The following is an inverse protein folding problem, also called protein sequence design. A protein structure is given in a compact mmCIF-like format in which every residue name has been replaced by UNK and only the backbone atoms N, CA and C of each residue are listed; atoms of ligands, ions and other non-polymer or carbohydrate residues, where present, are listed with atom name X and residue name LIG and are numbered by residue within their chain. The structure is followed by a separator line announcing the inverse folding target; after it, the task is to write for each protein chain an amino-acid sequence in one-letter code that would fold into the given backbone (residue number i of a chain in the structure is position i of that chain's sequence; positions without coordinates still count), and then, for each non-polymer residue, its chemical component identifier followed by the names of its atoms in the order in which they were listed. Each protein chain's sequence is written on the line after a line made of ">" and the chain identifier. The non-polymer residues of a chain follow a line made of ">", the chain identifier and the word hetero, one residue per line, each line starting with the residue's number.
data_IF_203552669546
#
_entry.id   IF_203552669546
#
_cell.length_a   1.000
_cell.length_b   1.000
_cell.length_c   1.000
_cell.angle_alpha   90.00
_cell.angle_beta   90.00
_cell.angle_gamma   90.00
#
_symmetry.space_group_name_H-M   'P 1'
#
loop_
_entity.id
_entity.type
_entity.pdbx_description
1 polymer ?
#
# COMPACT_ATOMS: atom_id res chain seq x y z
N UNK A 1 0.74 -19.74 -49.76
CA UNK A 1 -0.98 -20.80 -50.34
C UNK A 1 -0.17 -22.15 -50.44
N UNK A 2 -0.70 -23.00 -49.26
CA UNK A 2 -0.37 -24.74 -49.32
C UNK A 2 -0.72 -25.05 -49.90
N UNK A 3 -0.92 -25.15 -51.31
CA UNK A 3 -2.08 -25.95 -51.86
C UNK A 3 -1.71 -27.98 -51.67
N UNK A 4 -2.58 -28.36 -51.03
CA UNK A 4 -2.39 -29.60 -50.27
C UNK A 4 -3.91 -30.35 -51.09
N UNK A 5 -2.64 -31.49 -52.05
CA UNK A 5 -3.15 -32.24 -52.70
C UNK A 5 -3.64 -33.71 -52.19
N UNK A 6 -4.84 -34.20 -51.66
CA UNK A 6 -5.41 -35.60 -51.50
C UNK A 6 -6.26 -35.67 -50.51
N UNK A 7 -7.15 -35.63 -49.84
CA UNK A 7 -8.02 -36.07 -49.21
C UNK A 7 -7.20 -36.13 -47.55
N UNK A 8 -6.85 -37.55 -47.55
CA UNK A 8 -5.70 -37.77 -46.31
C UNK A 8 -5.29 -36.53 -45.54
N UNK A 9 -4.55 -35.55 -46.50
CA UNK A 9 -3.34 -34.54 -45.81
C UNK A 9 -4.33 -33.57 -45.34
N UNK A 10 -5.48 -33.08 -45.82
CA UNK A 10 -6.67 -32.47 -45.33
C UNK A 10 -7.21 -33.05 -43.64
N UNK A 11 -7.26 -33.90 -43.75
CA UNK A 11 -7.71 -34.91 -42.37
C UNK A 11 -6.37 -34.82 -41.28
N UNK A 12 -4.69 -34.89 -41.65
CA UNK A 12 -4.08 -34.70 -41.32
C UNK A 12 -3.37 -33.15 -40.27
N UNK A 13 -4.09 -31.88 -41.48
CA UNK A 13 -4.02 -30.34 -41.09
C UNK A 13 -5.22 -30.29 -40.03
N UNK A 14 -6.13 -31.05 -39.95
CA UNK A 14 -7.46 -30.60 -39.46
C UNK A 14 -7.31 -31.15 -38.44
N UNK A 15 -6.35 -32.42 -37.78
CA UNK A 15 -6.31 -33.19 -36.68
C UNK A 15 -5.48 -32.53 -35.76
N UNK A 16 -4.05 -31.92 -36.66
CA UNK A 16 -3.22 -30.96 -36.37
C UNK A 16 -3.65 -30.05 -35.93
N UNK A 17 -4.28 -29.46 -36.11
CA UNK A 17 -4.97 -27.88 -35.75
C UNK A 17 -5.45 -28.50 -34.41
N UNK A 18 -6.22 -29.18 -34.25
CA UNK A 18 -7.53 -30.04 -33.38
C UNK A 18 -7.02 -29.91 -32.27
N UNK A 19 -5.78 -30.91 -32.72
CA UNK A 19 -4.42 -31.18 -31.53
C UNK A 19 -4.14 -29.87 -30.87
N UNK A 20 -3.91 -28.83 -31.79
CA UNK A 20 -2.93 -27.83 -31.01
C UNK A 20 -4.16 -26.94 -30.40
N UNK A 21 -5.08 -26.96 -31.13
CA UNK A 21 -5.88 -26.38 -30.01
C UNK A 21 -6.49 -27.12 -29.01
N UNK A 22 -6.80 -27.92 -29.00
CA UNK A 22 -6.59 -28.79 -27.31
C UNK A 22 -5.89 -28.51 -26.20
N UNK A 23 -4.41 -28.34 -27.04
CA UNK A 23 -3.41 -28.27 -26.57
C UNK A 23 -3.26 -27.00 -25.61
N UNK A 24 -3.69 -26.39 -26.13
CA UNK A 24 -3.75 -24.69 -26.08
C UNK A 24 -4.64 -24.22 -25.26
N UNK A 25 -6.12 -25.27 -25.14
CA UNK A 25 -7.05 -25.18 -24.38
C UNK A 25 -6.93 -25.52 -23.05
N UNK A 26 -6.11 -26.71 -22.72
CA UNK A 26 -5.93 -27.57 -21.62
C UNK A 26 -4.27 -26.77 -20.77
N UNK A 27 -3.56 -26.13 -21.75
CA UNK A 27 -2.52 -25.19 -21.26
C UNK A 27 -2.81 -23.85 -20.74
N UNK A 28 -4.34 -23.25 -21.05
CA UNK A 28 -5.27 -22.35 -20.36
C UNK A 28 -5.76 -22.44 -19.59
N UNK A 29 -6.61 -23.67 -19.28
CA UNK A 29 -7.55 -24.18 -18.67
C UNK A 29 -6.50 -24.45 -17.56
N UNK A 30 -5.48 -24.80 -17.68
CA UNK A 30 -4.63 -25.17 -16.37
C UNK A 30 -3.97 -24.02 -15.95
N UNK A 31 -3.47 -22.86 -16.31
CA UNK A 31 -3.17 -22.02 -15.78
C UNK A 31 -3.92 -21.30 -15.42
N UNK A 32 -5.25 -21.30 -15.53
CA UNK A 32 -6.66 -20.86 -14.76
C UNK A 32 -7.54 -21.89 -13.53
N UNK A 33 -6.66 -22.83 -13.38
CA UNK A 33 -7.16 -23.68 -12.75
C UNK A 33 -7.05 -23.04 -11.10
N UNK A 34 -6.30 -22.14 -10.64
CA UNK A 34 -6.02 -21.71 -9.72
C UNK A 34 -6.83 -20.59 -9.36
N UNK A 35 -7.87 -20.46 -8.56
CA UNK A 35 -8.67 -19.36 -8.49
C UNK A 35 -8.03 -18.10 -7.75
N UNK A 36 -7.12 -18.56 -7.06
CA UNK A 36 -6.00 -17.16 -6.19
C UNK A 36 -5.54 -16.39 -7.21
N UNK A 37 -4.85 -17.12 -7.99
CA UNK A 37 -4.15 -16.52 -9.11
C UNK A 37 -5.16 -15.84 -10.20
N UNK A 38 -6.24 -16.23 -10.61
CA UNK A 38 -7.15 -15.97 -11.46
C UNK A 38 -7.77 -14.18 -10.60
N UNK A 39 -7.67 -14.62 -9.30
CA UNK A 39 -8.14 -13.36 -8.50
C UNK A 39 -7.18 -12.15 -8.50
N UNK A 40 -5.96 -12.36 -8.07
CA UNK A 40 -4.39 -11.50 -8.37
C UNK A 40 -4.54 -10.95 -9.70
N UNK A 41 -4.48 -11.65 -10.83
CA UNK A 41 -4.39 -11.22 -12.63
C UNK A 41 -5.84 -10.21 -12.67
N UNK A 42 -7.19 -10.21 -11.99
CA UNK A 42 -8.49 -9.47 -12.14
C UNK A 42 -7.53 -8.32 -11.17
N UNK A 43 -7.25 -8.24 -10.21
CA UNK A 43 -6.71 -6.73 -8.84
C UNK A 43 -5.90 -6.42 -9.69
N UNK A 44 -4.73 -7.09 -10.32
CA UNK A 44 -3.48 -6.30 -11.75
C UNK A 44 -4.27 -5.56 -12.67
N UNK A 45 -4.95 -6.24 -13.31
CA UNK A 45 -6.45 -5.60 -14.46
C UNK A 45 -6.42 -4.19 -14.17
N UNK A 46 -7.46 -4.39 -12.73
CA UNK A 46 -8.06 -2.94 -12.01
C UNK A 46 -7.28 -1.87 -12.22
N UNK A 47 -6.31 -2.55 -10.87
CA UNK A 47 -4.93 -1.53 -10.70
C UNK A 47 -4.28 -0.97 -12.09
N UNK A 48 -4.70 -1.67 -13.04
CA UNK A 48 -3.74 -0.74 -14.69
C UNK A 48 -4.58 0.01 -14.82
N UNK A 49 -5.93 0.10 -14.44
CA UNK A 49 -7.15 0.41 -15.39
C UNK A 49 -7.41 1.86 -14.15
N UNK A 50 -7.15 1.79 -13.13
CA UNK A 50 -6.84 2.74 -12.26
C UNK A 50 -8.37 2.67 -11.92
N UNK A 51 -9.20 1.44 -11.29
CA UNK A 51 -10.56 0.68 -11.46
C UNK A 51 -10.76 0.72 -9.97
N UNK A 52 -10.08 1.82 -8.71
CA UNK A 52 -9.56 1.65 -7.52
C UNK A 52 -11.28 1.33 -6.69
N UNK A 53 -11.94 1.96 -7.23
CA UNK A 53 -13.50 1.89 -6.66
C UNK A 53 -13.76 0.31 -6.54
N UNK A 54 -14.09 -0.41 -8.00
CA UNK A 54 -14.06 -1.78 -8.11
C UNK A 54 -13.52 -2.93 -7.31
N UNK A 55 -12.04 -2.41 -7.25
CA UNK A 55 -10.95 -3.33 -6.43
C UNK A 55 -11.74 -3.37 -4.89
N UNK A 56 -11.70 -1.89 -4.05
CA UNK A 56 -12.88 -2.01 -2.99
C UNK A 56 -14.36 -2.74 -2.84
N UNK A 57 -14.65 -2.22 -3.86
CA UNK A 57 -16.17 -2.90 -3.77
C UNK A 57 -15.57 -4.79 -3.60
N UNK A 58 -15.12 -5.29 -5.07
CA UNK A 58 -15.39 -6.59 -4.82
C UNK A 58 -14.62 -7.27 -4.02
N UNK A 59 -13.43 -6.65 -3.28
CA UNK A 59 -12.28 -7.61 -2.45
C UNK A 59 -12.20 -6.67 -1.05
N UNK A 60 -12.89 -5.66 -0.89
CA UNK A 60 -12.92 -5.24 0.50
C UNK A 60 -14.09 -6.81 1.89
N UNK A 61 -14.81 -6.60 1.40
CA UNK A 61 -15.36 -7.73 1.77
C UNK A 61 -14.80 -9.30 1.86
N UNK A 62 -13.87 -9.60 1.07
CA UNK A 62 -13.52 -11.10 1.22
C UNK A 62 -12.35 -11.03 0.43
N UNK A 63 -11.11 -10.32 1.53
CA UNK A 63 -9.83 -10.35 1.05
C UNK A 63 -9.50 -11.96 1.79
N UNK A 64 -8.24 -12.52 0.77
CA UNK A 64 -8.08 -13.73 1.02
C UNK A 64 -6.50 -14.09 1.02
N UNK A 65 -5.74 -12.63 1.11
CA UNK A 65 -4.25 -13.02 1.43
C UNK A 65 -3.32 -11.87 1.14
N UNK A 66 -2.23 -11.49 1.73
CA UNK A 66 -1.81 -10.58 2.27
C UNK A 66 -1.36 -9.70 0.72
N UNK A 67 -1.47 -10.18 -0.51
CA UNK A 67 -1.06 -9.56 -2.17
C UNK A 67 -2.83 -9.18 -2.04
N UNK A 68 -3.74 -9.45 -1.80
CA UNK A 68 -5.16 -9.11 -1.76
C UNK A 68 -5.24 -7.43 -1.23
N UNK A 69 -4.57 -7.60 0.09
CA UNK A 69 -4.41 -6.81 1.00
C UNK A 69 -4.16 -5.60 0.42
N UNK A 70 -2.91 -6.17 0.57
CA UNK A 70 -1.92 -4.80 -0.86
C UNK A 70 -2.74 -4.30 -1.40
N UNK A 71 -3.38 -4.74 -2.60
CA UNK A 71 -4.18 -4.14 -3.63
C UNK A 71 -5.12 -3.50 -2.99
N UNK A 72 -6.38 -3.20 -2.36
CA UNK A 72 -7.16 -3.24 -1.87
C UNK A 72 -6.31 -1.93 -1.11
N UNK A 73 -5.23 -1.93 0.08
CA UNK A 73 -4.50 -0.95 0.34
C UNK A 73 -4.48 0.08 -0.04
N UNK A 74 -3.92 -0.26 -1.53
CA UNK A 74 -3.57 0.89 -2.63
C UNK A 74 -4.67 1.27 -3.09
N UNK A 75 -5.58 0.83 -3.34
CA UNK A 75 -6.87 1.59 -4.01
C UNK A 75 -7.43 2.14 -2.55
N UNK A 76 -7.73 2.04 -1.27
CA UNK A 76 -7.81 3.13 -0.64
C UNK A 76 -6.73 3.85 -0.34
N UNK A 77 -5.31 4.29 -0.71
CA UNK A 77 -4.42 5.14 -0.54
C UNK A 77 -4.73 5.97 -1.94
N UNK A 78 -5.21 5.55 -3.02
CA UNK A 78 -5.63 6.28 -4.08
C UNK A 78 -6.29 7.34 -4.14
N UNK A 79 -7.58 6.65 -3.31
CA UNK A 79 -8.74 7.17 -2.72
C UNK A 79 -8.39 8.38 -1.76
N UNK A 80 -7.27 8.41 -1.15
CA UNK A 80 -7.49 9.41 0.44
C UNK A 80 -8.06 8.69 1.22
N UNK A 81 -8.01 8.02 1.39
CA UNK A 81 -9.29 6.55 2.27
C UNK A 81 -8.18 5.74 3.57
N UNK A 82 -6.98 5.30 2.90
CA UNK A 82 -5.91 4.14 3.70
C UNK A 82 -5.78 4.25 5.04
N UNK A 83 -5.60 5.49 5.72
CA UNK A 83 -5.86 5.18 7.05
C UNK A 83 -6.99 5.68 7.62
N UNK A 84 -8.05 6.45 7.11
CA UNK A 84 -9.24 6.35 7.78
C UNK A 84 -9.79 5.20 7.50
N UNK A 85 -10.03 4.31 6.77
CA UNK A 85 -10.81 3.20 6.76
C UNK A 85 -10.25 1.35 6.66
N UNK A 86 -8.37 1.94 7.76
CA UNK A 86 -7.51 1.06 7.60
C UNK A 86 -8.44 -0.50 8.12
N UNK A 87 -8.84 -0.22 9.66
CA UNK A 87 -9.53 -1.35 10.15
C UNK A 87 -10.86 -1.41 9.74
N UNK A 88 -11.64 -0.69 8.86
CA UNK A 88 -13.10 -1.15 8.25
C UNK A 88 -12.77 -2.63 7.74
N UNK A 89 -11.64 -3.23 7.08
CA UNK A 89 -11.33 -4.05 6.42
C UNK A 89 -10.38 -5.15 7.04
N UNK A 90 -10.43 -6.57 6.72
CA UNK A 90 -9.30 -7.65 7.08
C UNK A 90 -7.71 -7.08 7.36
N UNK A 91 -7.08 -7.17 8.22
CA UNK A 91 -5.89 -6.80 7.91
C UNK A 91 -5.29 -7.76 9.04
N UNK A 92 -3.82 -8.37 8.48
CA UNK A 92 -2.93 -9.03 9.17
C UNK A 92 -1.45 -8.48 9.23
N UNK A 93 -1.13 -7.59 10.19
CA UNK A 93 0.41 -6.86 10.46
C UNK A 93 0.63 -6.17 9.11
N UNK A 94 1.76 -5.74 8.99
CA UNK A 94 2.69 -4.61 7.99
C UNK A 94 2.57 -5.31 6.28
N UNK A 95 2.79 -6.49 6.63
CA UNK A 95 2.35 -7.57 5.40
C UNK A 95 1.06 -7.34 4.60
N UNK A 96 0.23 -6.55 5.25
CA UNK A 96 -0.88 -6.30 4.39
C UNK A 96 -1.08 -5.07 3.53
N UNK A 97 0.08 -4.00 3.86
CA UNK A 97 0.24 -2.83 2.86
C UNK A 97 1.54 -3.37 2.01
N UNK A 98 2.63 -3.75 2.11
CA UNK A 98 3.46 -4.00 1.17
C UNK A 98 4.22 -5.11 1.69
N UNK A 99 4.43 -6.66 0.76
CA UNK A 99 5.06 -7.10 1.14
C UNK A 99 6.24 -7.50 1.53
N UNK A 100 7.26 -8.60 1.42
CA UNK A 100 8.51 -8.55 1.57
C UNK A 100 9.14 -8.66 0.30
N UNK A 101 10.00 -7.73 -0.36
CA UNK A 101 11.10 -7.78 -1.24
C UNK A 101 11.46 -9.25 -1.91
N UNK A 102 12.10 -9.60 -0.98
CA UNK A 102 12.77 -11.20 -1.13
C UNK A 102 11.84 -12.36 -1.67
N UNK A 103 10.48 -12.73 -1.99
CA UNK A 103 9.65 -13.31 -2.01
C UNK A 103 8.68 -13.25 -2.86
N UNK A 104 9.22 -13.18 -4.52
CA UNK A 104 8.63 -11.79 -5.10
C UNK A 104 8.44 -13.11 -6.17
N UNK A 105 7.13 -13.89 -6.94
CA UNK A 105 6.92 -14.18 -8.44
C UNK A 105 6.77 -12.95 -9.32
N UNK A 106 6.96 -13.55 -10.18
CA UNK A 106 6.81 -11.83 -11.59
C UNK A 106 5.49 -11.22 -11.03
N UNK A 107 4.81 -11.62 -10.84
CA UNK A 107 3.84 -10.74 -10.71
C UNK A 107 3.42 -10.11 -9.49
N UNK A 108 3.92 -10.43 -8.40
CA UNK A 108 4.47 -9.84 -7.22
C UNK A 108 5.32 -8.27 -7.34
N UNK A 109 6.53 -8.33 -8.54
CA UNK A 109 6.86 -7.24 -8.66
C UNK A 109 6.21 -5.70 -9.53
N UNK A 110 4.79 -6.62 -10.20
CA UNK A 110 4.00 -5.71 -10.63
C UNK A 110 3.48 -4.42 -9.67
N UNK A 111 2.53 -5.62 -8.40
CA UNK A 111 2.21 -4.58 -7.56
C UNK A 111 3.33 -3.89 -6.48
N UNK A 112 4.11 -4.66 -6.07
CA UNK A 112 5.01 -4.11 -5.41
C UNK A 112 5.34 -2.55 -6.04
N UNK A 113 5.96 -2.40 -7.36
CA UNK A 113 6.27 -0.95 -8.00
C UNK A 113 5.45 -0.21 -7.88
N UNK A 114 3.53 -0.49 -7.88
CA UNK A 114 2.73 0.20 -7.79
C UNK A 114 2.49 0.73 -6.32
N UNK A 115 2.88 -0.24 -5.10
CA UNK A 115 3.24 0.25 -3.68
C UNK A 115 4.10 0.96 -3.30
N UNK A 116 5.14 0.83 -4.18
CA UNK A 116 6.31 1.62 -3.79
C UNK A 116 6.06 3.07 -4.45
N UNK A 117 5.73 3.03 -5.39
CA UNK A 117 5.25 4.41 -6.33
C UNK A 117 4.35 5.47 -4.95
N UNK A 118 2.96 4.91 -5.08
CA UNK A 118 1.96 5.40 -3.94
C UNK A 118 2.75 5.91 -2.69
N UNK A 119 3.55 4.79 -1.99
CA UNK A 119 4.62 5.55 -1.32
C UNK A 119 5.69 6.73 -1.05
N UNK A 120 5.44 7.53 -2.28
CA UNK A 120 6.34 7.64 -2.74
C UNK A 120 8.10 7.84 -3.25
N UNK A 121 8.16 6.12 -2.87
CA UNK A 121 9.81 6.00 -3.30
C UNK A 121 9.77 5.06 -4.66
N UNK A 122 10.05 6.41 -5.59
CA UNK A 122 10.15 6.25 -6.92
C UNK A 122 11.29 5.80 -7.22
N UNK A 123 12.76 5.29 -6.14
CA UNK A 123 13.28 4.82 -7.04
C UNK A 123 13.54 3.25 -6.62
N UNK A 124 13.07 3.21 -5.77
CA UNK A 124 12.72 1.51 -5.30
C UNK A 124 11.38 1.34 -6.66
N UNK A 125 10.44 1.98 -6.48
CA UNK A 125 9.17 2.22 -7.49
C UNK A 125 9.84 1.64 -8.70
N UNK A 126 11.07 2.57 -9.21
CA UNK A 126 11.43 2.44 -10.83
C UNK A 126 12.61 1.08 -10.58
N UNK A 127 13.26 0.35 -10.23
CA UNK A 127 13.52 -0.54 -10.07
C UNK A 127 12.99 -1.61 -10.12
N UNK A 128 11.73 -1.74 -9.16
CA UNK A 128 11.09 -3.01 -9.24
C UNK A 128 10.25 -2.66 -10.35
N UNK A 129 9.83 -1.97 -10.93
CA UNK A 129 9.06 -1.88 -12.53
C UNK A 129 9.69 -2.20 -13.72
N UNK A 130 11.60 -1.72 -13.49
CA UNK A 130 12.35 -2.06 -14.30
C UNK A 130 12.13 -3.75 -14.47
N UNK A 131 12.10 -4.65 -13.04
CA UNK A 131 12.75 -6.19 -12.82
C UNK A 131 11.19 -6.49 -13.36
N UNK A 132 10.26 -5.72 -13.21
CA UNK A 132 8.70 -6.55 -13.52
C UNK A 132 8.74 -6.59 -15.20
N UNK A 133 9.08 -5.26 -15.95
CA UNK A 133 9.32 -5.49 -17.30
C UNK A 133 10.55 -7.10 -18.29
N UNK A 134 10.94 -6.52 -17.28
CA UNK A 134 11.83 -7.91 -17.57
C UNK A 134 11.54 -9.15 -17.49
N UNK A 135 11.03 -9.23 -16.49
CA UNK A 135 10.16 -10.47 -15.89
C UNK A 135 8.90 -10.99 -17.02
N UNK A 136 8.44 -9.76 -17.48
CA UNK A 136 7.35 -10.39 -18.32
C UNK A 136 7.61 -10.39 -20.31
N UNK A 137 9.02 -10.32 -20.87
CA UNK A 137 9.39 -10.22 -21.66
C UNK A 137 9.32 -9.52 -22.56
N UNK A 138 9.75 -7.89 -22.02
CA UNK A 138 10.16 -6.55 -21.93
C UNK A 138 8.70 -5.97 -22.41
N UNK A 139 8.20 -4.52 -22.48
CA UNK A 139 7.85 -4.31 -22.78
C UNK A 139 5.91 -4.53 -22.59
N UNK A 140 6.07 -4.17 -20.90
CA UNK A 140 4.90 -4.32 -19.88
C UNK A 140 4.37 -2.67 -19.74
N UNK A 141 3.15 -2.42 -20.29
CA UNK A 141 2.72 -0.91 -20.91
C UNK A 141 2.99 -0.62 -19.33
N UNK A 142 2.08 -0.90 -18.37
CA UNK A 142 2.13 -0.38 -17.24
C UNK A 142 3.57 0.31 -16.33
N UNK A 143 4.57 -0.83 -16.90
CA UNK A 143 5.49 -0.60 -15.81
C UNK A 143 6.48 0.30 -16.64
N UNK A 144 6.60 0.43 -18.33
CA UNK A 144 7.24 1.30 -18.58
C UNK A 144 6.77 3.15 -18.69
N UNK A 145 5.37 2.90 -18.22
CA UNK A 145 4.82 4.23 -18.02
C UNK A 145 5.02 4.60 -16.50
N UNK A 146 5.33 4.04 -15.64
CA UNK A 146 5.89 4.50 -14.51
C UNK A 146 6.76 4.57 -14.42
N UNK A 147 7.91 4.03 -14.96
CA UNK A 147 9.32 4.08 -15.63
C UNK A 147 9.69 5.41 -16.09
N UNK A 148 8.68 5.83 -17.15
CA UNK A 148 8.91 7.03 -18.21
C UNK A 148 8.60 8.39 -17.16
N UNK A 149 7.60 8.04 -16.16
CA UNK A 149 6.89 9.00 -15.23
C UNK A 149 8.14 9.62 -14.35
N UNK A 150 8.78 8.16 -13.45
CA UNK A 150 10.00 8.59 -12.60
C UNK A 150 11.22 9.40 -13.44
N UNK A 151 11.34 8.99 -14.83
CA UNK A 151 12.04 9.89 -15.85
C UNK A 151 12.11 11.24 -15.49
N UNK A 152 10.68 11.55 -16.20
CA UNK A 152 10.49 13.08 -16.15
C UNK A 152 10.54 13.88 -14.54
N UNK A 153 10.17 12.96 -13.68
CA UNK A 153 10.57 13.65 -12.55
C UNK A 153 11.85 13.85 -12.17
N UNK A 154 12.71 12.98 -11.96
CA UNK A 154 14.20 12.85 -12.14
C UNK A 154 14.58 14.14 -13.10
N UNK A 155 14.19 14.20 -13.86
CA UNK A 155 14.69 15.51 -15.16
C UNK A 155 15.60 14.41 -16.32
N UNK A 156 15.31 13.42 -16.08
CA UNK A 156 16.48 12.17 -17.06
C UNK A 156 15.02 12.44 -17.99
N UNK A 157 15.54 13.34 -18.82
CA UNK A 157 13.99 13.80 -20.05
C UNK A 157 14.88 13.12 -21.38
N UNK A 158 15.87 12.72 -21.61
CA UNK A 158 16.45 11.91 -22.95
C UNK A 158 16.34 10.67 -22.51
N UNK A 159 16.08 10.21 -21.56
CA UNK A 159 15.46 8.55 -21.19
C UNK A 159 14.46 8.66 -21.43
N UNK A 160 13.56 9.35 -20.51
CA UNK A 160 12.25 9.28 -20.77
C UNK A 160 11.54 9.42 -22.29
N UNK A 161 12.40 10.19 -23.02
CA UNK A 161 11.70 10.44 -24.58
C UNK A 161 12.01 9.18 -25.38
N UNK A 162 13.36 8.30 -24.76
CA UNK A 162 13.22 6.78 -25.82
C UNK A 162 12.04 6.11 -25.46
N UNK A 163 11.62 6.09 -23.77
CA UNK A 163 10.34 5.47 -23.80
C UNK A 163 9.22 5.57 -24.44
N UNK A 164 8.92 7.37 -24.67
CA UNK A 164 8.21 7.48 -25.08
C UNK A 164 7.91 7.49 -26.56
N UNK A 165 8.77 7.34 -27.22
CA UNK A 165 9.16 7.15 -28.86
C UNK A 165 8.43 5.68 -29.10
N UNK A 166 9.13 4.80 -27.89
CA UNK A 166 9.17 3.21 -27.99
C UNK A 166 7.30 3.18 -27.74
N UNK A 167 6.61 3.90 -26.90
CA UNK A 167 5.10 3.73 -26.78
C UNK A 167 4.48 4.08 -27.71
N UNK A 168 4.78 5.24 -28.20
CA UNK A 168 4.30 6.19 -29.63
C UNK A 168 3.68 5.42 -30.39
N UNK A 169 4.24 3.72 -30.61
CA UNK A 169 4.32 2.90 -32.11
C UNK A 169 3.35 1.50 -31.27
N UNK A 170 2.86 2.06 -30.38
CA UNK A 170 1.65 1.27 -29.41
C UNK A 170 0.77 1.84 -29.61
N UNK A 171 -0.61 1.03 -30.25
CA UNK A 171 -1.77 2.27 -31.00
C UNK A 171 -2.72 2.24 -29.10
N UNK A 172 -2.66 1.91 -28.86
CA UNK A 172 -3.18 1.64 -27.29
C UNK A 172 -2.56 2.59 -26.46
N UNK A 173 -1.12 2.81 -26.36
CA UNK A 173 -0.34 3.65 -25.45
C UNK A 173 0.03 5.06 -26.57
N UNK A 174 -0.16 5.29 -27.74
CA UNK A 174 0.55 6.33 -28.62
C UNK A 174 -0.40 7.82 -27.82
N UNK A 175 -1.42 7.55 -27.69
CA UNK A 175 -2.14 9.06 -27.01
C UNK A 175 -1.44 9.59 -25.97
N UNK A 176 -1.45 8.63 -24.76
CA UNK A 176 -0.70 8.57 -23.56
C UNK A 176 0.84 9.35 -23.72
N UNK A 177 1.67 8.48 -24.46
CA UNK A 177 2.40 8.74 -24.61
C UNK A 177 2.92 10.48 -25.43
N UNK A 178 1.98 10.48 -26.43
CA UNK A 178 2.83 11.76 -26.81
C UNK A 178 2.08 12.92 -26.12
N UNK A 179 1.17 12.75 -25.09
CA UNK A 179 0.52 13.38 -23.76
C UNK A 179 1.57 14.17 -23.31
N UNK A 180 2.45 12.69 -23.20
CA UNK A 180 3.95 13.48 -21.88
C UNK A 180 4.75 14.05 -21.98
N UNK A 181 5.03 14.25 -23.64
CA UNK A 181 6.19 15.46 -24.13
C UNK A 181 5.66 16.77 -23.79
N UNK A 182 4.49 16.82 -23.81
CA UNK A 182 4.35 18.40 -22.52
C UNK A 182 5.56 18.56 -21.83
N UNK A 183 6.12 17.18 -20.73
CA UNK A 183 6.57 17.97 -20.05
C UNK A 183 8.83 17.67 -20.37
N UNK A 184 8.59 17.50 -21.36
CA UNK A 184 10.03 17.34 -21.89
C UNK A 184 10.61 18.30 -21.76
N UNK A 185 12.32 18.45 -21.33
CA UNK A 185 12.86 19.86 -20.91
C UNK A 185 11.74 21.51 -20.14
N UNK A 186 10.54 20.00 -19.39
CA UNK A 186 10.50 21.72 -19.07
C UNK A 186 9.88 21.26 -17.26
N UNK A 187 10.69 21.69 -16.39
CA UNK A 187 10.61 21.80 -14.69
C UNK A 187 9.54 22.18 -14.53
N UNK A 188 8.95 23.29 -14.96
CA UNK A 188 8.31 24.25 -14.41
C UNK A 188 6.59 23.25 -14.69
N UNK A 189 6.60 22.54 -15.84
CA UNK A 189 5.21 21.50 -16.05
C UNK A 189 5.37 20.43 -15.21
N UNK A 190 6.77 20.35 -15.00
CA UNK A 190 6.84 18.78 -13.96
C UNK A 190 6.16 19.18 -13.01
N UNK A 191 6.70 20.58 -12.08
CA UNK A 191 6.35 20.57 -10.62
C UNK A 191 5.31 21.34 -10.30
N UNK A 192 4.37 21.79 -12.09
CA UNK A 192 2.97 21.80 -11.57
C UNK A 192 2.01 20.59 -11.56
N UNK A 193 2.42 19.56 -12.34
CA UNK A 193 1.64 18.47 -12.45
C UNK A 193 1.76 17.59 -10.93
N UNK A 194 0.50 17.43 -10.80
CA UNK A 194 0.08 16.92 -9.53
C UNK A 194 0.58 15.48 -8.76
N UNK A 195 0.95 14.66 -9.78
CA UNK A 195 1.34 13.73 -10.02
C UNK A 195 3.33 13.74 -9.87
N UNK A 196 3.46 13.77 -11.09
CA UNK A 196 5.39 14.45 -11.57
C UNK A 196 5.85 15.20 -10.31
N UNK A 197 4.93 16.21 -9.82
CA UNK A 197 5.56 17.40 -8.93
C UNK A 197 5.56 16.70 -7.72
N UNK A 198 4.80 16.08 -7.22
CA UNK A 198 5.07 15.38 -6.10
C UNK A 198 5.74 14.36 -5.79
N UNK A 199 6.33 13.58 -7.27
CA UNK A 199 7.01 12.29 -6.94
C UNK A 199 8.34 13.50 -6.93
N UNK A 200 8.43 14.14 -8.06
CA UNK A 200 9.73 15.20 -7.80
C UNK A 200 10.52 15.33 -6.60
N UNK A 201 9.59 15.63 -5.28
CA UNK A 201 9.40 16.32 -4.31
C UNK A 201 10.10 15.28 -3.52
N UNK A 202 9.46 13.72 -3.60
CA UNK A 202 9.76 13.05 -2.76
C UNK A 202 11.27 12.72 -3.28
N UNK A 203 11.68 12.69 -4.05
CA UNK A 203 13.52 12.25 -4.83
C UNK A 203 14.26 13.14 -4.06
N UNK A 204 13.58 14.05 -3.51
CA UNK A 204 14.99 14.86 -2.66
C UNK A 204 15.67 14.22 -1.71
N UNK A 205 15.16 12.90 -0.62
CA UNK A 205 15.11 12.18 0.16
C UNK A 205 16.36 10.97 -0.16
N UNK A 206 16.15 10.70 -1.89
CA UNK A 206 16.88 9.57 -2.33
C UNK A 206 18.45 9.84 -2.52
N UNK A 207 18.99 9.29 -1.22
CA UNK A 207 20.57 8.80 -2.08
C UNK A 207 20.54 7.56 -2.50
N UNK A 208 20.91 7.70 -3.83
CA UNK A 208 20.55 7.17 -5.02
C UNK A 208 21.02 5.37 -4.42
N UNK A 209 20.37 4.76 -4.87
CA UNK A 209 20.01 2.97 -4.72
C UNK A 209 19.64 2.22 -3.31
N UNK A 210 18.76 2.69 -2.55
CA UNK A 210 18.68 2.26 -1.13
C UNK A 210 17.48 1.64 -0.87
N UNK A 211 17.44 0.32 -1.72
CA UNK A 211 15.99 -0.85 -0.63
C UNK A 211 16.90 -1.24 0.59
N UNK A 212 17.19 -0.41 1.67
CA UNK A 212 17.54 -0.51 2.92
C UNK A 212 16.54 -1.61 3.53
N UNK A 213 17.13 -2.74 4.35
CA UNK A 213 16.68 -3.93 4.93
C UNK A 213 14.98 -3.85 5.51
N UNK A 214 14.51 -2.41 5.88
CA UNK A 214 13.49 -2.06 6.43
C UNK A 214 12.20 -0.96 5.54
N UNK A 215 11.84 -1.09 4.91
CA UNK A 215 10.48 0.06 4.27
C UNK A 215 10.09 0.94 5.05
N UNK A 216 10.51 1.05 6.41
CA UNK A 216 9.66 2.05 7.27
C UNK A 216 10.94 3.03 7.42
N UNK A 217 12.28 2.95 7.26
CA UNK A 217 13.28 3.93 7.58
C UNK A 217 13.08 5.03 6.00
N UNK A 218 13.33 4.27 4.87
CA UNK A 218 12.75 5.58 3.32
C UNK A 218 11.22 5.99 3.91
N UNK A 219 10.49 5.38 4.37
CA UNK A 219 8.69 6.48 4.68
C UNK A 219 9.14 6.87 5.76
N UNK A 220 9.85 7.52 6.10
CA UNK A 220 10.25 8.44 7.48
C UNK A 220 11.00 9.31 6.39
N UNK A 221 11.84 9.35 5.93
CA UNK A 221 12.76 10.04 5.13
C UNK A 221 11.93 10.77 3.67
N UNK A 222 11.02 9.77 3.09
CA UNK A 222 10.00 10.46 2.48
C UNK A 222 8.97 11.08 3.17
N UNK A 223 8.76 11.56 4.18
CA UNK A 223 7.30 12.25 4.74
C UNK A 223 8.22 13.54 5.14
N UNK A 224 9.54 13.28 5.71
CA UNK A 224 10.49 14.14 5.83
C UNK A 224 10.49 15.44 4.70
N UNK A 225 11.16 14.96 3.25
CA UNK A 225 11.30 15.20 2.63
C UNK A 225 10.24 16.34 1.83
N UNK A 226 9.13 15.42 2.05
CA UNK A 226 7.85 16.05 1.03
C UNK A 226 6.76 15.78 2.48
N UNK A 227 6.45 16.79 3.10
CA UNK A 227 5.27 16.42 4.17
C UNK A 227 4.07 16.85 3.64
N UNK A 228 3.65 17.39 3.00
CA UNK A 228 2.46 17.05 1.54
C UNK A 228 1.91 16.18 1.22
N UNK A 229 3.37 15.13 0.75
CA UNK A 229 2.05 14.21 0.11
C UNK A 229 1.78 13.28 1.35
N UNK A 230 0.55 12.94 0.90
CA UNK A 230 -0.61 12.83 2.27
C UNK A 230 -0.93 11.40 1.50
N UNK A 231 -0.64 10.76 0.08
CA UNK A 231 -0.27 8.84 0.36
C UNK A 231 0.64 8.52 1.42
N UNK A 232 1.59 8.96 1.33
CA UNK A 232 3.23 8.89 1.91
C UNK A 232 2.89 8.62 3.21
N UNK A 233 1.89 9.99 3.67
CA UNK A 233 1.73 10.19 4.96
C UNK A 233 0.53 8.80 5.46
N UNK A 234 -0.13 8.51 4.82
CA UNK A 234 -1.26 7.68 5.07
C UNK A 234 -0.74 6.34 5.28
N UNK A 235 0.31 5.78 4.47
CA UNK A 235 1.24 4.76 4.38
C UNK A 235 2.01 4.67 5.40
N UNK A 236 2.83 5.89 6.28
CA UNK A 236 3.36 5.82 7.27
C UNK A 236 3.10 5.86 8.47
N UNK A 237 1.11 6.02 8.51
CA UNK A 237 0.20 6.30 9.53
C UNK A 237 0.23 4.51 9.69
N UNK A 238 -0.97 4.43 8.62
CA UNK A 238 -0.69 3.06 8.56
C UNK A 238 -0.01 1.70 8.69
N UNK A 239 1.49 1.70 8.42
CA UNK A 239 2.27 0.85 8.41
C UNK A 239 2.24 1.10 10.26
N UNK A 240 2.76 1.82 11.03
CA UNK A 240 2.84 2.03 12.33
C UNK A 240 1.37 1.52 12.99
N UNK A 241 0.07 1.60 12.87
CA UNK A 241 -0.87 1.04 13.31
C UNK A 241 -0.61 -0.57 13.09
N UNK A 242 -0.67 -0.86 11.80
CA UNK A 242 -0.61 -2.77 11.10
C UNK A 242 0.61 -3.25 12.02
N UNK A 243 1.66 -2.60 12.33
CA UNK A 243 3.10 -2.92 13.70
C UNK A 243 2.63 -2.72 14.93
N UNK A 244 1.34 -2.25 15.12
CA UNK A 244 1.35 -2.20 16.84
C UNK A 244 2.17 -1.74 17.38
N UNK A 245 2.84 -0.35 16.41
CA UNK A 245 4.17 0.61 16.90
C UNK A 245 3.91 1.90 17.63
N UNK A 246 3.28 2.27 18.57
CA UNK A 246 2.01 3.02 19.16
C UNK A 246 3.21 4.38 19.64
N UNK A 247 4.30 3.96 20.11
CA UNK A 247 5.64 5.10 20.47
C UNK A 247 5.82 5.67 19.05
N UNK A 248 6.02 5.09 18.28
CA UNK A 248 6.38 5.74 16.60
C UNK A 248 5.18 6.67 16.17
N UNK A 249 4.36 5.89 16.64
CA UNK A 249 2.81 6.56 16.29
C UNK A 249 2.52 7.91 16.75
N UNK A 250 2.86 7.98 18.03
CA UNK A 250 2.25 9.60 19.52
C UNK A 250 3.84 10.48 18.46
N UNK A 251 5.18 9.69 18.29
CA UNK A 251 6.00 11.05 17.83
C UNK A 251 5.86 11.21 16.75
N UNK A 252 5.86 10.73 15.74
CA UNK A 252 4.84 10.88 14.11
C UNK A 252 3.72 11.89 14.65
N UNK A 253 2.96 11.78 15.21
CA UNK A 253 1.88 12.84 15.07
C UNK A 253 2.40 13.98 15.90
N UNK A 254 3.42 13.62 16.94
CA UNK A 254 3.73 15.12 18.05
C UNK A 254 4.61 15.61 16.90
N UNK A 255 5.93 15.28 16.16
CA UNK A 255 6.42 15.84 15.00
C UNK A 255 5.23 16.84 13.87
N UNK A 256 4.60 15.96 13.34
CA UNK A 256 3.79 16.01 11.75
C UNK A 256 2.39 16.31 12.01
N UNK A 257 1.66 16.62 13.55
CA UNK A 257 0.15 17.03 13.44
C UNK A 257 0.32 18.20 13.00
N UNK A 258 -0.41 18.74 12.21
CA UNK A 258 -1.35 20.47 11.24
C UNK A 258 -0.37 20.92 10.22
N UNK A 259 0.81 19.67 9.54
CA UNK A 259 0.85 19.90 8.48
C UNK A 259 -0.15 19.46 7.26
N UNK A 260 -0.21 20.36 6.11
CA UNK A 260 -1.26 20.00 5.40
C UNK A 260 -1.54 18.75 4.92
N UNK A 261 -0.78 17.54 5.17
CA UNK A 261 -1.29 16.61 4.66
C UNK A 261 -1.65 15.50 6.25
N UNK A 262 -1.16 16.15 6.63
CA UNK A 262 -1.56 15.53 8.38
C UNK A 262 -2.54 16.65 9.24
N UNK A 263 -3.47 17.33 8.51
CA UNK A 263 -4.37 18.46 9.37
C UNK A 263 -5.28 18.26 10.35
N UNK A 264 -5.98 17.20 9.70
CA UNK A 264 -6.81 16.19 10.37
C UNK A 264 -6.91 14.68 10.89
N UNK A 265 -6.66 14.20 12.09
CA UNK A 265 -5.95 12.92 12.36
C UNK A 265 -7.02 11.86 11.78
N UNK A 266 -6.53 10.83 11.31
CA UNK A 266 -7.20 9.84 10.88
C UNK A 266 -7.90 8.86 12.10
N UNK A 267 -9.11 8.11 11.67
CA UNK A 267 -9.70 7.92 13.24
C UNK A 267 -9.16 6.76 13.80
N UNK A 268 -8.69 5.56 13.25
CA UNK A 268 -7.19 4.94 13.82
C UNK A 268 -6.02 4.96 14.41
N UNK A 269 -5.89 6.30 13.76
CA UNK A 269 -4.62 6.83 14.42
C UNK A 269 -5.27 7.36 16.66
N UNK A 270 -6.36 8.38 16.06
CA UNK A 270 -6.72 8.74 17.60
C UNK A 270 -7.63 7.82 18.40
N UNK A 271 -7.71 6.48 17.58
CA UNK A 271 -7.68 5.15 18.34
C UNK A 271 -6.52 5.34 18.93
N UNK A 272 -5.64 4.64 18.68
CA UNK A 272 -4.26 4.63 18.87
C UNK A 272 -3.83 5.65 19.67
N UNK A 273 -3.73 6.60 19.89
CA UNK A 273 -3.57 7.82 21.08
C UNK A 273 -4.51 7.87 22.38
N UNK A 274 -5.46 7.58 21.75
CA UNK A 274 -6.40 7.19 23.75
C UNK A 274 -6.16 5.93 23.96
N UNK A 275 -5.71 4.94 23.43
CA UNK A 275 -4.98 3.77 24.10
C UNK A 275 -3.86 4.00 24.49
N UNK A 276 -3.24 4.43 23.84
CA UNK A 276 -1.90 4.80 24.76
C UNK A 276 -1.66 5.63 25.72
N UNK A 277 -2.40 6.98 25.49
CA UNK A 277 -2.50 7.60 26.70
C UNK A 277 -3.56 7.31 28.49
N UNK A 278 -4.25 5.85 27.91
CA UNK A 278 -5.06 5.76 28.90
C UNK A 278 -4.19 3.80 29.52
N UNK A 279 -3.20 3.78 28.83
CA UNK A 279 -2.55 2.86 29.20
C UNK A 279 -0.85 3.13 30.17
N UNK A 280 -0.40 3.92 29.36
CA UNK A 280 0.20 4.81 30.44
C UNK A 280 0.21 5.32 31.49
N UNK A 281 -0.94 5.96 31.02
CA UNK A 281 -1.77 6.85 32.03
C UNK A 281 -2.27 6.05 33.63
N UNK A 282 -2.04 5.39 33.36
CA UNK A 282 -3.21 4.09 34.46
C UNK A 282 -1.52 3.06 34.86
N UNK A 283 -0.41 3.10 34.46
CA UNK A 283 0.32 2.46 34.41
C UNK A 283 1.31 2.92 36.23
N UNK A 284 0.93 2.20 37.26
CA UNK A 284 1.95 2.21 38.29
C UNK A 284 3.49 2.37 38.09
N UNK A 285 4.20 3.48 38.26
CA UNK A 285 5.57 4.02 38.05
C UNK A 285 6.50 2.93 38.77
N UNK A 286 7.02 2.56 40.37
CA UNK A 286 7.42 1.62 40.94
C UNK A 286 6.77 0.46 40.26
N UNK A 287 5.52 -0.37 40.07
CA UNK A 287 5.79 -1.35 39.41
C UNK A 287 6.42 -1.64 37.90
N UNK A 288 6.27 -0.60 37.24
CA UNK A 288 7.27 -0.18 35.85
C UNK A 288 8.41 -0.45 35.87
N UNK A 289 9.35 0.18 36.53
CA UNK A 289 10.71 0.10 37.39
C UNK A 289 11.34 -1.00 37.79
N UNK A 290 10.00 -1.71 38.68
CA UNK A 290 10.48 -2.92 39.24
C UNK A 290 10.49 -3.94 37.91
N UNK A 291 9.67 -3.50 36.77
CA UNK A 291 9.64 -4.71 35.63
C UNK A 291 10.91 -4.25 34.67
N UNK A 292 11.75 -3.12 34.82
CA UNK A 292 13.05 -2.91 33.95
C UNK A 292 12.99 -1.62 33.08
N UNK A 293 12.04 -0.97 33.35
CA UNK A 293 11.29 0.27 32.74
C UNK A 293 12.52 2.07 33.59
N UNK A 294 13.17 2.60 33.21
CA UNK A 294 13.62 3.96 33.04
C UNK A 294 12.44 4.22 34.04
N UNK A 295 12.76 5.39 34.92
CA UNK A 295 11.56 6.31 35.57
C UNK A 295 11.45 7.17 34.47
N UNK A 296 12.31 7.74 34.19
CA UNK A 296 12.59 8.85 32.87
C UNK A 296 11.72 8.08 31.58
N UNK A 297 11.43 7.24 31.83
CA UNK A 297 10.83 6.42 30.25
C UNK A 297 9.58 6.38 30.55
N UNK A 298 9.03 6.29 31.77
CA UNK A 298 7.69 6.09 31.74
C UNK A 298 6.98 7.23 32.08
N UNK A 299 8.01 8.57 32.50
CA UNK A 299 7.49 9.91 32.61
C UNK A 299 7.29 9.99 31.23
N UNK A 300 8.09 10.08 30.65
CA UNK A 300 7.95 10.36 29.06
C UNK A 300 6.49 10.22 28.21
N UNK A 301 6.76 8.46 28.51
CA UNK A 301 5.19 8.04 28.06
C UNK A 301 4.10 8.60 28.40
N UNK A 302 4.30 8.92 30.08
CA UNK A 302 2.80 9.55 30.94
C UNK A 302 3.07 11.21 30.46
N UNK A 303 3.83 11.75 29.75
CA UNK A 303 3.24 13.05 29.08
C UNK A 303 2.45 13.02 28.21
N UNK A 304 1.94 12.22 27.37
CA UNK A 304 1.26 11.95 26.11
C UNK A 304 -0.48 11.51 26.58
N UNK A 305 -1.08 12.68 27.51
CA UNK A 305 -2.14 12.16 28.00
C UNK A 305 -3.31 12.65 27.43
N UNK A 306 -4.43 12.52 28.05
CA UNK A 306 -5.58 13.07 27.42
C UNK A 306 -5.53 14.40 26.84
N UNK A 307 -5.07 15.14 27.52
CA UNK A 307 -5.48 16.77 27.38
C UNK A 307 -3.65 17.06 26.02
N UNK A 308 -3.04 16.18 26.17
CA UNK A 308 -2.34 15.97 24.82
C UNK A 308 -2.79 15.80 23.99
N UNK A 309 -3.51 14.32 24.09
CA UNK A 309 -4.27 13.86 22.89
C UNK A 309 -5.73 14.93 22.05
N UNK A 310 -6.17 15.61 23.13
CA UNK A 310 -6.99 16.46 22.60
C UNK A 310 -6.47 17.62 21.99
N UNK A 311 -5.41 18.43 22.43
CA UNK A 311 -4.60 19.26 21.63
C UNK A 311 -4.26 19.04 20.51
N UNK A 312 -3.88 17.55 20.21
CA UNK A 312 -3.51 17.12 19.03
C UNK A 312 -4.54 16.06 17.76
N UNK A 313 -5.41 17.39 18.13
CA UNK A 313 -6.37 16.69 17.14
C UNK A 313 -7.52 15.61 17.26
N UNK A 314 -7.60 14.66 18.70
CA UNK A 314 -8.07 13.75 18.72
C UNK A 314 -9.88 14.57 19.22
N UNK A 315 -10.94 13.80 19.13
CA UNK A 315 -12.09 14.03 18.82
C UNK A 315 -12.94 14.28 20.22
N UNK A 316 -13.67 14.76 20.93
CA UNK A 316 -14.87 14.14 21.66
C UNK A 316 -15.38 13.09 21.46
N UNK A 317 -15.64 12.57 20.48
CA UNK A 317 -16.56 11.89 19.37
C UNK A 317 -15.49 10.70 20.00
N UNK A 318 -14.39 10.55 19.42
CA UNK A 318 -13.67 9.28 19.68
C UNK A 318 -13.43 9.70 21.40
N UNK A 319 -13.07 9.83 21.87
CA UNK A 319 -13.13 9.68 23.66
C UNK A 319 -14.10 9.24 23.91
N UNK A 320 -15.39 9.43 23.63
CA UNK A 320 -16.94 8.71 24.04
C UNK A 320 -16.62 7.50 23.46
N UNK A 321 -16.30 7.09 22.38
CA UNK A 321 -16.23 5.86 21.41
C UNK A 321 -14.78 4.84 22.74
N UNK A 322 -14.01 5.59 22.84
CA UNK A 322 -13.24 4.92 23.70
C UNK A 322 -13.36 4.42 25.41
N UNK A 323 -14.43 5.48 25.52
CA UNK A 323 -15.25 4.95 26.73
C UNK A 323 -16.36 4.00 27.03
N UNK A 324 -16.60 3.77 25.92
CA UNK A 324 -17.87 3.12 25.63
C UNK A 324 -17.21 1.44 25.50
N UNK A 325 -16.14 1.90 24.28
CA UNK A 325 -14.86 0.63 24.45
C UNK A 325 -14.76 -0.33 25.53
N UNK A 326 -13.92 0.82 26.81
CA UNK A 326 -13.58 0.34 27.97
C UNK A 326 -14.51 -0.98 29.13
N UNK A 327 -15.72 0.38 29.25
CA UNK A 327 -16.75 -0.26 29.77
C UNK A 327 -17.13 -1.61 29.16
N UNK A 328 -17.61 -1.91 27.87
CA UNK A 328 -17.53 -3.20 27.07
C UNK A 328 -16.39 -4.18 27.46
N UNK A 329 -15.63 -3.84 27.29
CA UNK A 329 -13.81 -4.69 27.78
C UNK A 329 -14.16 -5.01 28.92
N UNK A 330 -13.65 -4.23 30.34
CA UNK A 330 -13.90 -4.71 31.10
C UNK A 330 -15.34 -5.66 31.50
N UNK A 331 -16.24 -5.59 30.82
CA UNK A 331 -17.28 -7.25 31.27
C UNK A 331 -16.65 -8.04 29.88
N UNK A 332 -16.54 -7.57 28.92
CA UNK A 332 -16.23 -8.60 28.23
C UNK A 332 -15.29 -9.67 28.47
N UNK A 333 -14.15 -9.26 29.28
CA UNK A 333 -12.46 -10.14 29.71
C UNK A 333 -12.71 -10.60 30.37
N UNK A 334 -14.25 -10.72 31.39
CA UNK A 334 -14.63 -11.65 32.61
C UNK A 334 -15.67 -12.85 31.24
N UNK A 335 -15.37 -12.99 29.93
CA UNK A 335 -16.64 -13.92 29.57
C UNK A 335 -15.75 -14.94 28.60
N UNK A 336 -16.51 -15.76 28.21
CA UNK A 336 -15.73 -16.98 27.50
C UNK A 336 -14.86 -16.70 26.40
N UNK A 337 -15.89 -15.74 25.51
CA UNK A 337 -15.42 -15.31 23.97
C UNK A 337 -15.27 -13.20 23.93
N UNK A 338 -14.26 -12.69 24.68
CA UNK A 338 -14.30 -11.32 24.50
C UNK A 338 -14.32 -10.99 23.34
N UNK A 339 -13.52 -11.59 21.82
CA UNK A 339 -13.63 -11.38 20.60
C UNK A 339 -15.21 -11.41 19.82
N UNK A 340 -15.83 -12.08 20.42
CA UNK A 340 -17.76 -11.88 19.89
C UNK A 340 -18.03 -10.75 20.65
N UNK A 341 -18.24 -10.13 21.54
CA UNK A 341 -18.97 -9.43 22.52
C UNK A 341 -18.37 -8.36 21.96
N UNK A 342 -17.20 -8.01 21.83
CA UNK A 342 -16.95 -6.78 21.04
C UNK A 342 -16.55 -6.39 19.51
N UNK A 343 -17.28 -7.26 19.19
CA UNK A 343 -17.55 -7.16 17.67
C UNK A 343 -17.68 -5.57 16.37
N UNK A 344 -18.67 -4.81 17.54
CA UNK A 344 -19.04 -3.75 17.57
C UNK A 344 -18.38 -2.89 17.15
N UNK A 345 -16.88 -3.10 17.72
CA UNK A 345 -15.94 -2.16 17.63
C UNK A 345 -14.07 -2.73 16.32
N UNK A 346 -15.02 -3.84 15.91
CA UNK A 346 -14.47 -4.36 14.95
C UNK A 346 -13.62 -3.33 14.03
N UNK A 347 -13.89 -2.44 13.44
CA UNK A 347 -13.41 -1.57 12.57
C UNK A 347 -12.40 -0.14 13.71
N UNK A 348 -12.33 -0.67 14.48
CA UNK A 348 -11.07 0.05 15.35
C UNK A 348 -9.81 -0.13 16.06
N UNK A 349 -8.70 0.60 16.01
CA UNK A 349 -7.30 0.22 16.09
C UNK A 349 -7.14 -0.82 17.84
N UNK A 350 -7.92 -0.17 18.70
CA UNK A 350 -7.96 -1.53 19.95
C UNK A 350 -7.89 -2.80 19.35
N UNK A 351 -9.48 -2.91 19.07
CA UNK A 351 -9.68 -4.57 18.31
C UNK A 351 -8.66 -5.06 17.76
N UNK A 352 -8.22 -4.51 17.03
CA UNK A 352 -7.29 -5.37 15.88
C UNK A 352 -5.70 -5.18 16.76
N UNK A 353 -5.88 -4.47 17.85
CA UNK A 353 -4.59 -4.38 18.60
C UNK A 353 -4.71 -5.88 19.90
N UNK A 354 -5.94 -5.96 19.87
CA UNK A 354 -6.15 -6.84 21.28
C UNK A 354 -6.07 -8.08 20.39
N UNK A 355 -6.81 -8.33 19.45
CA UNK A 355 -7.60 -9.63 18.79
C UNK A 355 -7.67 -10.06 17.25
N UNK A 356 -6.23 -9.14 16.91
CA UNK A 356 -5.58 -9.81 15.69
C UNK A 356 -3.80 -10.17 16.22
N UNK A 357 -3.74 -11.47 16.43
CA UNK A 357 -2.19 -12.29 16.21
C UNK A 357 -1.79 -12.02 14.43
N UNK A 358 -0.50 -11.32 14.61
CA UNK A 358 0.24 -11.06 12.97
C UNK A 358 0.97 -12.78 12.87
N UNK A 359 0.58 -13.11 11.70
CA UNK A 359 0.76 -14.21 11.20
C UNK A 359 1.87 -14.15 9.81
N UNK A 360 2.63 -15.29 9.60
CA UNK A 360 3.39 -14.98 8.31
C UNK A 360 2.71 -15.70 7.13
N UNK A 361 1.33 -15.78 7.84
CA UNK A 361 0.94 -16.67 6.18
C UNK A 361 0.44 -16.18 4.97
#
# INVERSE_FOLDING_TARGET
>A
KITVKGFAARIGICVLSTAVTVLTFMYFNDAFKSESKMRLYRLECLATNGDWDEIIHLHGKDVRSQNEANYLNLALAEKGLLAEDLFKYRQNGPLSLINDVKSQNDIDLLRLSRVLFAMGNMGAAQSTAFNADLAFGDHVPSMLKMITQIDLMRGSYLTAEKYLRLMEKSPFQSKWAASQRAFLNNDEAVMNDATLGNGRRDLNCEDALVLYTNPMDDLFRIVDANPNDTKAMEYALSYLLLAKDMDNVVQFVDKRFGVPALKTLPTPVQDCLLFYSDYFGTMDVDFAISHGMAREEVEQRQAFDLDWCLTHGVTKENVNRFRSFKEKYGKAAQSQNPKVSLASFRDTFWYYLLFTQITDN
#
